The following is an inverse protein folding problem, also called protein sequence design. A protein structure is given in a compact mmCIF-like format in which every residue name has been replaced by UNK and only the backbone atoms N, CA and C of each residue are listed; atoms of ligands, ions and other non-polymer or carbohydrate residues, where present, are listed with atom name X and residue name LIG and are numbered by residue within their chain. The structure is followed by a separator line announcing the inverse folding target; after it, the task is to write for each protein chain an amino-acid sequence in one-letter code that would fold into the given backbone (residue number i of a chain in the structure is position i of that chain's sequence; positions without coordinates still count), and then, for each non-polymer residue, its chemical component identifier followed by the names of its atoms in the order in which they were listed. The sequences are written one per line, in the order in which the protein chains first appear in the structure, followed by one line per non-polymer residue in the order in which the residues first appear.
data_IF_124092462264
#
_entry.id   IF_124092462264
#
_cell.length_a   1.000
_cell.length_b   1.000
_cell.length_c   1.000
_cell.angle_alpha   90.00
_cell.angle_beta   90.00
_cell.angle_gamma   90.00
#
_symmetry.space_group_name_H-M   'P 1'
#
loop_
_entity.id
_entity.type
_entity.pdbx_description
1 polymer ?
#
# COMPACT_ATOMS: atom_id res chain seq x y z
N UNK A 1 13.20 -8.26 7.21
CA UNK A 1 12.08 -9.29 7.24
C UNK A 1 12.81 -10.19 5.92
N UNK A 2 12.00 -11.43 6.11
CA UNK A 2 12.94 -12.89 5.54
C UNK A 2 14.16 -13.98 6.37
N UNK A 3 14.26 -12.60 7.44
CA UNK A 3 15.19 -13.36 8.77
C UNK A 3 14.67 -14.86 9.24
N UNK A 4 15.28 -15.97 8.75
CA UNK A 4 14.77 -17.02 9.33
C UNK A 4 14.12 -17.75 8.22
N UNK A 5 14.33 -17.56 6.98
CA UNK A 5 14.34 -18.66 5.82
C UNK A 5 14.80 -20.02 6.12
N UNK A 6 15.72 -19.70 6.55
CA UNK A 6 16.22 -21.72 6.52
C UNK A 6 15.56 -22.02 7.83
N UNK A 7 15.09 -21.53 9.10
CA UNK A 7 14.30 -21.83 10.05
C UNK A 7 13.05 -22.13 9.28
N UNK A 8 12.02 -21.64 8.82
CA UNK A 8 10.89 -21.53 7.73
C UNK A 8 11.43 -22.91 7.12
N UNK A 9 12.20 -22.79 6.37
CA UNK A 9 12.05 -24.13 5.43
C UNK A 9 12.86 -25.45 6.47
N UNK A 10 13.29 -25.45 7.40
CA UNK A 10 13.76 -26.18 7.77
C UNK A 10 12.44 -27.38 8.36
N UNK A 11 11.90 -26.56 8.91
CA UNK A 11 10.58 -27.00 9.30
C UNK A 11 9.19 -27.18 8.33
N UNK A 12 9.28 -26.58 6.70
CA UNK A 12 8.19 -26.52 6.04
C UNK A 12 8.90 -26.73 4.78
N UNK A 13 9.56 -27.58 4.60
CA UNK A 13 10.39 -28.15 3.16
C UNK A 13 9.58 -27.30 1.70
N UNK A 14 8.22 -27.96 1.96
CA UNK A 14 7.63 -27.21 0.54
C UNK A 14 7.03 -26.05 0.20
N UNK A 15 7.65 -25.18 1.10
CA UNK A 15 7.99 -23.40 1.14
C UNK A 15 8.67 -23.27 -0.17
N UNK A 16 8.42 -22.59 -1.50
CA UNK A 16 8.86 -22.27 -2.41
C UNK A 16 9.63 -21.19 -2.26
N UNK A 17 9.20 -19.94 -1.54
CA UNK A 17 10.35 -18.98 -1.00
C UNK A 17 9.65 -18.04 0.15
N UNK A 18 10.98 -17.66 0.36
CA UNK A 18 9.78 -16.76 1.87
C UNK A 18 10.93 -15.33 1.19
N UNK A 19 10.44 -14.28 1.30
CA UNK A 19 10.20 -12.58 1.41
C UNK A 19 9.96 -12.12 2.29
N UNK A 20 10.27 -10.69 2.74
CA UNK A 20 10.37 -9.79 3.67
C UNK A 20 9.23 -8.61 2.98
N UNK A 21 8.81 -8.04 3.75
CA UNK A 21 8.05 -6.87 3.40
C UNK A 21 8.70 -5.95 2.41
N UNK A 22 7.48 -5.51 1.29
CA UNK A 22 7.87 -4.62 0.11
C UNK A 22 8.74 -5.24 -1.09
N UNK A 23 9.33 -6.62 -0.60
CA UNK A 23 10.38 -7.30 -2.18
C UNK A 23 9.54 -7.52 -2.86
N UNK A 24 8.58 -7.10 -3.85
CA UNK A 24 7.55 -7.56 -4.84
C UNK A 24 8.27 -8.18 -5.68
N UNK A 25 9.64 -6.82 -5.90
CA UNK A 25 10.36 -8.23 -7.65
C UNK A 25 10.41 -9.59 -6.90
N UNK A 26 11.18 -9.75 -5.71
CA UNK A 26 11.46 -11.30 -5.17
C UNK A 26 10.24 -12.53 -5.56
N UNK A 27 9.07 -10.94 -4.95
CA UNK A 27 7.98 -12.55 -4.95
C UNK A 27 7.38 -12.48 -6.18
N UNK A 28 7.71 -11.41 -7.13
CA UNK A 28 7.39 -11.66 -8.50
C UNK A 28 8.67 -12.73 -9.35
N UNK A 29 9.44 -12.36 -8.96
CA UNK A 29 10.66 -13.58 -9.74
C UNK A 29 10.37 -14.83 -9.00
N UNK A 30 9.88 -15.50 -7.70
CA UNK A 30 9.53 -16.58 -6.81
C UNK A 30 8.41 -16.98 -7.47
N UNK A 31 7.72 -16.61 -7.92
CA UNK A 31 6.52 -16.90 -9.09
C UNK A 31 6.65 -17.24 -10.23
N UNK A 32 7.57 -16.86 -11.20
CA UNK A 32 7.65 -16.75 -11.95
C UNK A 32 8.87 -18.12 -12.49
N UNK A 33 9.52 -18.27 -11.27
CA UNK A 33 10.66 -19.74 -11.00
C UNK A 33 9.29 -20.51 -10.74
N UNK A 34 8.30 -20.74 -10.04
CA UNK A 34 7.71 -21.74 -10.01
C UNK A 34 6.52 -22.24 -10.71
N UNK A 35 6.20 -21.12 -10.94
CA UNK A 35 5.16 -21.08 -12.16
C UNK A 35 4.74 -20.22 -13.87
N UNK A 36 5.85 -20.50 -14.26
CA UNK A 36 6.29 -19.99 -15.44
C UNK A 36 5.05 -18.96 -16.66
N UNK A 37 4.84 -18.11 -16.96
CA UNK A 37 3.66 -17.51 -17.62
C UNK A 37 4.05 -18.31 -18.92
N UNK A 38 3.39 -19.11 -19.87
CA UNK A 38 2.98 -19.85 -21.10
C UNK A 38 3.53 -18.57 -21.94
N UNK A 39 4.07 -18.51 -23.17
CA UNK A 39 4.33 -17.26 -23.99
C UNK A 39 3.34 -16.80 -24.87
N UNK A 40 1.92 -17.01 -24.33
CA UNK A 40 0.56 -16.81 -25.25
C UNK A 40 0.57 -15.06 -24.86
N UNK A 41 0.55 -14.32 -26.14
CA UNK A 41 -0.02 -13.28 -26.19
C UNK A 41 -1.19 -12.54 -26.11
N UNK A 42 -2.31 -13.42 -25.89
CA UNK A 42 -3.77 -13.34 -26.00
C UNK A 42 -4.46 -13.23 -25.07
N UNK A 43 -3.99 -13.45 -23.80
CA UNK A 43 -4.46 -14.22 -22.38
C UNK A 43 -3.93 -12.63 -21.76
N UNK A 44 -3.00 -12.17 -21.48
CA UNK A 44 -2.78 -10.65 -20.75
C UNK A 44 -4.09 -10.09 -20.81
N UNK A 45 -4.94 -10.00 -19.90
CA UNK A 45 -6.25 -9.32 -19.57
C UNK A 45 -5.57 -8.25 -18.14
N UNK A 46 -5.00 -8.26 -17.98
CA UNK A 46 -4.83 -7.05 -16.79
C UNK A 46 -4.86 -5.87 -17.12
N UNK A 47 -6.31 -5.01 -16.46
CA UNK A 47 -6.48 -4.13 -16.79
C UNK A 47 -5.32 -3.04 -16.39
N UNK A 48 -5.22 -1.91 -16.74
CA UNK A 48 -4.67 -0.88 -16.33
C UNK A 48 -4.70 -0.42 -14.62
N UNK A 49 -5.87 -0.47 -14.27
CA UNK A 49 -6.10 -0.16 -13.17
C UNK A 49 -5.57 -1.67 -11.88
N UNK A 50 -4.83 -2.72 -12.66
CA UNK A 50 -4.57 -3.91 -11.78
C UNK A 50 -5.54 -4.84 -11.08
N UNK A 51 -5.84 -5.98 -10.69
CA UNK A 51 -6.48 -6.63 -10.35
C UNK A 51 -6.75 -6.02 -8.88
N UNK A 52 -7.85 -5.74 -8.22
CA UNK A 52 -8.58 -5.84 -7.17
C UNK A 52 -8.92 -7.31 -6.67
N UNK A 53 -8.35 -7.43 -5.27
CA UNK A 53 -8.77 -8.81 -4.24
C UNK A 53 -9.92 -8.88 -3.53
N UNK A 54 -10.74 -7.08 -3.63
CA UNK A 54 -11.76 -6.65 -2.43
C UNK A 54 -12.78 -6.48 -3.21
N UNK A 55 -14.19 -6.82 -2.98
CA UNK A 55 -14.87 -6.18 -3.99
C UNK A 55 -15.30 -5.13 -4.38
N UNK A 56 -16.25 -5.29 -5.52
CA UNK A 56 -15.92 -3.52 -6.34
C UNK A 56 -16.25 -2.51 -5.65
N UNK A 57 -17.47 -2.39 -4.95
CA UNK A 57 -17.75 -1.45 -3.83
C UNK A 57 -16.40 -0.44 -3.04
N UNK A 58 -15.85 -1.27 -2.44
CA UNK A 58 -14.59 -1.02 -1.66
C UNK A 58 -13.03 -1.11 -2.00
N UNK A 59 -11.98 -0.30 -1.73
CA UNK A 59 -10.41 -0.45 -1.76
C UNK A 59 -9.74 -0.08 -0.83
N UNK A 60 -8.71 -0.59 -0.11
CA UNK A 60 -7.93 -0.09 0.67
C UNK A 60 -6.82 0.70 0.14
N UNK A 61 -7.23 1.90 0.95
CA UNK A 61 -5.90 3.07 0.09
C UNK A 61 -4.52 3.04 1.34
N UNK A 62 -3.59 2.23 1.29
CA UNK A 62 -2.57 2.48 1.92
C UNK A 62 -2.15 4.20 1.42
N UNK A 63 -1.58 4.96 3.05
CA UNK A 63 -1.11 6.12 2.77
C UNK A 63 0.19 6.07 3.83
N UNK A 64 0.50 4.95 4.42
CA UNK A 64 2.17 5.33 5.26
C UNK A 64 1.96 3.53 5.67
N UNK A 65 3.62 3.47 6.36
CA UNK A 65 3.90 2.16 6.66
C UNK A 65 4.85 2.50 8.00
N UNK A 66 4.78 1.28 8.59
CA UNK A 66 5.75 1.88 9.94
C UNK A 66 5.37 2.67 10.83
N UNK A 67 5.53 2.97 11.89
CA UNK A 67 5.31 3.36 13.14
C UNK A 67 6.63 4.28 13.66
N UNK A 68 6.51 5.67 14.10
CA UNK A 68 7.24 6.31 15.31
C UNK A 68 7.08 6.15 16.67
N UNK A 69 5.98 5.29 16.95
CA UNK A 69 5.49 5.08 18.13
C UNK A 69 6.46 4.03 18.95
N UNK A 70 6.53 3.77 20.15
CA UNK A 70 7.47 2.94 20.55
C UNK A 70 6.86 2.42 21.85
N UNK A 71 5.67 2.20 21.68
CA UNK A 71 4.51 1.10 22.39
C UNK A 71 5.18 -0.19 23.10
N UNK A 72 4.81 0.21 24.17
CA UNK A 72 5.76 -1.43 24.76
C UNK A 72 5.30 -2.18 24.64
N UNK A 73 4.67 -2.88 24.00
CA UNK A 73 3.56 -3.85 23.56
C UNK A 73 3.94 -4.04 21.92
N UNK A 74 4.15 -2.93 21.24
CA UNK A 74 4.42 -3.05 20.08
C UNK A 74 5.51 -3.79 19.33
N UNK A 75 5.68 -4.21 18.15
CA UNK A 75 7.03 -4.94 17.82
C UNK A 75 7.39 -4.28 16.33
N UNK A 76 5.70 -3.13 15.98
CA UNK A 76 6.23 -2.36 14.90
C UNK A 76 7.05 -1.74 14.50
N UNK A 77 8.05 -1.14 15.06
CA UNK A 77 9.37 -0.33 14.72
C UNK A 77 10.20 -1.43 14.43
N UNK A 78 10.34 -2.35 15.16
CA UNK A 78 11.41 -2.97 14.87
C UNK A 78 11.07 -4.28 13.65
N UNK A 79 10.14 -4.02 13.13
CA UNK A 79 9.18 -5.21 12.02
C UNK A 79 9.08 -4.67 11.31
N UNK A 80 8.70 -3.59 10.70
CA UNK A 80 8.36 -3.16 9.78
C UNK A 80 9.07 -0.96 9.40
N UNK A 81 10.16 -0.74 10.65
CA UNK A 81 10.89 0.50 10.83
C UNK A 81 9.70 1.49 10.87
N UNK A 82 10.88 3.01 11.04
CA UNK A 82 9.97 3.97 11.24
C UNK A 82 8.66 4.23 9.88
N UNK A 83 7.88 5.91 10.79
CA UNK A 83 6.82 6.34 9.83
C UNK A 83 8.08 6.24 8.48
N UNK A 84 6.52 5.83 7.58
CA UNK A 84 7.71 6.36 5.89
C UNK A 84 6.34 6.42 5.60
N UNK A 85 5.91 7.81 4.85
CA UNK A 85 4.68 8.48 4.50
C UNK A 85 4.52 8.39 2.92
N UNK A 86 3.64 7.79 2.39
CA UNK A 86 3.78 8.08 0.72
C UNK A 86 3.42 9.59 0.70
N UNK A 87 3.97 9.53 -0.41
CA UNK A 87 3.92 11.09 -1.61
C UNK A 87 2.49 11.52 -1.41
N UNK A 88 1.37 12.74 -1.31
CA UNK A 88 0.55 13.25 -1.39
C UNK A 88 -0.54 12.69 -3.05
N UNK A 89 0.30 13.30 -3.99
CA UNK A 89 -0.04 13.29 -5.27
C UNK A 89 0.41 12.02 -5.77
N UNK A 90 0.53 11.03 -5.31
CA UNK A 90 0.98 9.47 -5.67
C UNK A 90 -0.74 8.47 -5.17
N UNK A 91 -1.06 8.96 -4.04
CA UNK A 91 -2.18 8.75 -3.15
C UNK A 91 -3.41 9.15 -4.14
N UNK A 92 -3.23 10.27 -4.30
CA UNK A 92 -4.43 10.75 -5.15
C UNK A 92 -4.34 10.48 -6.26
N UNK A 93 -3.78 10.28 -7.00
CA UNK A 93 -3.78 9.39 -8.21
C UNK A 93 -3.67 7.46 -8.34
N UNK A 94 -3.56 7.40 -7.24
CA UNK A 94 -4.04 6.02 -7.19
C UNK A 94 -5.55 5.95 -6.62
N UNK A 95 -6.43 6.93 -5.73
CA UNK A 95 -7.37 6.91 -5.56
C UNK A 95 -8.17 6.98 -6.65
N UNK A 96 -8.10 8.00 -7.64
CA UNK A 96 -8.40 7.78 -9.01
C UNK A 96 -8.50 6.89 -10.01
N UNK A 97 -7.69 6.48 -9.97
CA UNK A 97 -7.81 5.16 -10.96
C UNK A 97 -8.90 4.27 -10.01
N UNK A 98 -8.87 4.15 -8.75
CA UNK A 98 -9.68 3.10 -7.70
C UNK A 98 -11.01 3.31 -8.19
N UNK A 99 -11.15 4.90 -8.25
CA UNK A 99 -12.79 5.13 -8.50
C UNK A 99 -12.99 4.61 -10.15
N UNK A 100 -12.46 5.34 -10.67
CA UNK A 100 -12.55 5.25 -12.11
C UNK A 100 -12.89 3.46 -12.32
N UNK A 101 -11.82 2.81 -11.75
CA UNK A 101 -12.13 1.18 -12.12
C UNK A 101 -13.44 0.89 -11.08
N UNK A 102 -14.04 1.59 -10.57
CA UNK A 102 -15.86 1.28 -9.68
C UNK A 102 -15.54 1.46 -8.62
N UNK A 103 -14.80 1.58 -7.93
CA UNK A 103 -14.62 1.53 -6.11
C UNK A 103 -15.66 2.86 -5.80
N UNK A 104 -16.41 2.50 -4.67
CA UNK A 104 -17.53 3.52 -4.11
C UNK A 104 -16.93 4.23 -2.71
N UNK A 105 -16.17 3.13 -2.40
CA UNK A 105 -16.00 3.60 -0.42
C UNK A 105 -13.84 3.55 -0.62
N UNK A 106 -13.44 4.43 -0.25
CA UNK A 106 -11.62 4.56 0.22
C UNK A 106 -11.74 4.13 1.60
N UNK A 107 -11.24 3.11 1.53
CA UNK A 107 -10.44 2.92 3.20
C UNK A 107 -9.63 3.00 3.42
N UNK A 108 -9.28 4.30 3.94
CA UNK A 108 -7.61 4.94 4.38
C UNK A 108 -6.99 4.19 5.36
N UNK A 109 -6.02 3.84 5.35
CA UNK A 109 -5.01 2.89 5.86
C UNK A 109 -3.61 3.02 6.57
N UNK A 110 -3.15 3.04 7.33
CA UNK A 110 -2.10 2.97 8.07
C UNK A 110 -1.31 2.32 9.11
N UNK A 111 -0.27 2.17 9.97
CA UNK A 111 -0.20 1.98 11.21
C UNK A 111 -0.78 2.61 12.71
N UNK A 112 -0.66 4.34 11.84
CA UNK A 112 -1.09 5.47 12.32
C UNK A 112 -1.12 6.29 11.48
N UNK A 113 -2.67 6.23 11.24
CA UNK A 113 -2.84 7.44 10.39
C UNK A 113 -2.64 8.78 11.05
N UNK A 114 -2.81 9.48 12.15
CA UNK A 114 -2.82 10.40 12.47
C UNK A 114 -1.51 11.08 12.34
N UNK A 115 -0.34 10.14 12.20
CA UNK A 115 0.88 10.52 11.82
C UNK A 115 1.13 11.17 10.43
N UNK A 116 0.31 10.23 9.71
CA UNK A 116 0.31 10.43 8.12
C UNK A 116 1.41 12.21 7.71
N UNK A 117 2.47 12.19 7.09
CA UNK A 117 3.26 13.65 6.58
C UNK A 117 4.09 13.78 7.49
N UNK A 118 4.17 13.55 8.64
CA UNK A 118 5.49 14.14 10.27
C UNK A 118 6.68 13.86 9.88
N UNK A 119 6.50 12.74 8.76
CA UNK A 119 8.23 12.50 8.40
C UNK A 119 9.05 12.96 7.15
N UNK A 120 7.65 13.42 5.72
CA UNK A 120 8.17 14.23 5.39
C UNK A 120 8.05 15.67 5.97
N UNK A 121 7.91 15.93 6.66
CA UNK A 121 8.15 17.76 6.89
C UNK A 121 6.96 18.14 6.91
N UNK A 122 5.86 17.86 6.26
CA UNK A 122 4.33 18.50 5.44
C UNK A 122 4.95 19.10 4.56
N UNK A 123 5.96 18.65 3.56
CA UNK A 123 6.38 19.64 2.08
C UNK A 123 5.42 19.40 0.85
N UNK A 124 5.16 20.62 0.56
CA UNK A 124 4.00 20.21 -0.31
C UNK A 124 4.62 19.84 -1.67
N UNK A 125 3.26 19.08 -2.68
CA UNK A 125 3.40 18.39 -3.59
C UNK A 125 2.71 19.04 -4.55
N UNK A 126 2.81 19.51 -5.67
CA UNK A 126 1.65 19.96 -7.09
C UNK A 126 1.32 18.56 -7.46
N UNK A 127 -0.34 18.59 -7.01
CA UNK A 127 -1.40 17.50 -7.40
C UNK A 127 -2.27 18.17 -8.37
N UNK A 128 -2.41 17.59 -9.47
CA UNK A 128 -3.21 18.07 -10.40
C UNK A 128 -3.64 19.86 -10.36
N UNK A 129 -3.09 20.35 -10.18
CA UNK A 129 -3.56 22.00 -10.58
C UNK A 129 -3.38 22.91 -8.51
N UNK A 130 -3.32 22.03 -8.11
CA UNK A 130 -3.43 22.73 -6.62
C UNK A 130 -1.85 21.72 -5.71
N UNK A 131 -1.80 22.42 -4.68
CA UNK A 131 -0.46 22.28 -3.78
C UNK A 131 -1.48 21.50 -2.58
N UNK A 132 -0.78 20.32 -2.24
CA UNK A 132 -1.45 19.34 -1.71
C UNK A 132 -0.54 19.28 -0.06
N UNK A 133 -0.88 19.46 0.64
CA UNK A 133 0.13 19.15 2.08
C UNK A 133 -0.30 17.57 2.78
N UNK A 134 1.01 16.79 2.72
CA UNK A 134 1.03 15.87 3.53
C UNK A 134 0.50 15.84 4.68
N UNK A 135 -0.82 16.11 5.05
CA UNK A 135 -1.53 15.94 6.13
C UNK A 135 -2.42 15.37 6.09
N UNK A 136 -3.04 14.70 7.04
CA UNK A 136 -4.49 13.88 6.82
C UNK A 136 -5.87 14.45 6.84
N UNK A 137 -5.77 16.29 7.19
CA UNK A 137 -6.87 16.75 7.17
C UNK A 137 -7.08 17.34 5.66
N UNK A 138 -5.73 17.38 4.84
CA UNK A 138 -5.75 17.74 3.37
C UNK A 138 -6.32 16.61 2.70
N UNK A 139 -4.91 15.56 2.99
CA UNK A 139 -5.56 14.57 2.43
C UNK A 139 -7.01 13.73 2.22
N UNK A 140 -7.56 14.30 3.51
CA UNK A 140 -8.98 13.75 3.58
C UNK A 140 -10.11 14.58 2.88
N UNK A 141 -9.72 15.57 2.61
CA UNK A 141 -10.20 16.75 1.82
C UNK A 141 -10.24 16.55 0.47
N UNK A 142 -9.26 16.18 -0.05
CA UNK A 142 -8.87 16.00 -1.55
C UNK A 142 -9.20 14.40 -2.11
N UNK A 143 -9.08 13.93 -1.13
CA UNK A 143 -9.94 12.58 -1.27
C UNK A 143 -11.61 12.28 -1.54
N UNK A 144 -12.14 13.45 -0.63
CA UNK A 144 -13.83 13.48 -0.56
C UNK A 144 -14.27 14.35 -1.67
N UNK A 145 -12.92 15.03 -3.07
CA UNK A 145 -13.72 15.02 -3.82
C UNK A 145 -13.62 14.44 -5.20
N UNK A 146 -12.83 13.01 -4.73
CA UNK A 146 -12.76 11.76 -5.83
C UNK A 146 -13.46 10.98 -5.66
N UNK A 147 -14.02 10.46 -4.26
CA UNK A 147 -14.53 9.12 -3.96
C UNK A 147 -15.81 9.42 -3.31
N UNK A 148 -17.03 8.75 -3.90
CA UNK A 148 -18.00 9.04 -2.86
C UNK A 148 -18.40 9.44 -1.29
N UNK A 149 -17.50 8.12 -0.78
CA UNK A 149 -17.24 7.74 0.32
C UNK A 149 -15.63 8.12 0.53
N UNK A 150 -15.27 8.44 1.85
CA UNK A 150 -13.72 8.36 2.27
C UNK A 150 -13.89 7.75 3.56
N UNK A 151 -13.52 6.65 4.09
CA UNK A 151 -13.50 6.13 5.42
C UNK A 151 -11.91 6.32 6.15
N UNK A 152 -11.74 6.75 6.84
CA UNK A 152 -10.34 6.89 8.23
C UNK A 152 -10.63 5.66 9.02
N UNK A 153 -10.02 4.74 8.85
CA UNK A 153 -8.98 4.00 10.10
C UNK A 153 -7.99 4.28 10.68
N UNK A 154 -8.46 3.96 12.13
CA UNK A 154 -7.59 3.70 12.92
C UNK A 154 -6.40 5.87 13.06
N UNK A 155 -7.73 6.13 13.00
CA UNK A 155 -7.43 7.03 13.72
C UNK A 155 -7.14 7.98 15.01
#
# INVERSE_FOLDING_TARGET
MGKGAEVIRARFPNVLAVTGAHQYEEVGGAVHDAAPMPPNAFLNLVPDSGHKLTPRHYSYLKISEGCNHRCAFCIIPALRGDLVSRRPDAILREAEKLVEAGTKELLVISQDTSAYGVDIRKEPRMGKGAEVVPHMTDLARELGKIAPWVRLHYV
#
